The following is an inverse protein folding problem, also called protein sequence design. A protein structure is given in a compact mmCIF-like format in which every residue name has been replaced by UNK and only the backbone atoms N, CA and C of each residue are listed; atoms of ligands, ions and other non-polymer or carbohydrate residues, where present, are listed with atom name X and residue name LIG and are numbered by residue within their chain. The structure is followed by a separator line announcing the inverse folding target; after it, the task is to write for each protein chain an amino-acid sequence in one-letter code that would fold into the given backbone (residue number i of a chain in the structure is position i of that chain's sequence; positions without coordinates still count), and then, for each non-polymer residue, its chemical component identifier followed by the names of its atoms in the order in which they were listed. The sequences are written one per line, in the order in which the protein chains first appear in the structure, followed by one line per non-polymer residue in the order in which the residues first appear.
data_IF_531986437986
#
_entry.id   IF_531986437986
#
_cell.length_a   1.000
_cell.length_b   1.000
_cell.length_c   1.000
_cell.angle_alpha   90.00
_cell.angle_beta   90.00
_cell.angle_gamma   90.00
#
_symmetry.space_group_name_H-M   'P 1'
#
loop_
_entity.id
_entity.type
_entity.pdbx_description
1 polymer ?
#
# COMPACT_ATOMS: atom_id res chain seq x y z
N UNK A 1 13.79 30.80 1.66
CA UNK A 1 14.39 29.77 1.35
C UNK A 1 14.79 28.53 1.81
N UNK A 2 16.47 29.12 1.60
CA UNK A 2 17.37 28.15 2.11
C UNK A 2 17.92 27.50 3.66
N UNK A 3 16.94 28.24 4.49
CA UNK A 3 17.12 28.30 6.13
C UNK A 3 16.22 26.61 6.40
N UNK A 4 14.96 26.58 4.95
CA UNK A 4 13.79 25.86 5.47
C UNK A 4 14.48 24.26 5.70
N UNK A 5 15.78 23.87 4.30
CA UNK A 5 15.82 22.48 4.57
C UNK A 5 17.15 21.76 5.49
N UNK A 6 17.45 23.10 6.69
CA UNK A 6 18.15 23.03 7.64
C UNK A 6 16.96 22.88 8.84
N UNK A 7 16.08 23.35 8.70
CA UNK A 7 15.31 23.77 9.74
C UNK A 7 14.79 22.46 10.42
N UNK A 8 14.07 22.81 11.58
CA UNK A 8 13.59 21.66 12.54
C UNK A 8 12.14 20.84 11.98
N UNK A 9 11.60 21.98 11.56
CA UNK A 9 10.32 21.52 10.64
C UNK A 9 10.55 20.61 9.54
N UNK A 10 11.42 20.58 8.72
CA UNK A 10 11.72 19.72 7.74
C UNK A 10 12.40 18.48 8.05
N UNK A 11 13.68 18.31 8.96
CA UNK A 11 13.62 17.29 9.52
C UNK A 11 12.77 16.45 10.04
N UNK A 12 11.54 16.64 10.86
CA UNK A 12 9.93 16.65 10.89
C UNK A 12 9.25 15.92 9.89
N UNK A 13 9.45 16.86 8.96
CA UNK A 13 8.39 16.51 8.09
C UNK A 13 8.91 15.06 7.17
N UNK A 14 10.51 15.52 7.02
CA UNK A 14 11.58 13.86 6.52
C UNK A 14 10.60 12.66 7.04
N UNK A 15 10.65 12.58 8.64
CA UNK A 15 10.37 11.64 9.82
C UNK A 15 8.95 11.16 9.27
N UNK A 16 7.97 12.32 9.48
CA UNK A 16 6.81 11.97 9.18
C UNK A 16 6.21 10.86 7.41
N UNK A 17 7.18 11.02 6.42
CA UNK A 17 7.72 10.49 5.43
C UNK A 17 8.04 9.69 5.23
N UNK A 18 9.11 8.95 5.95
CA UNK A 18 9.80 7.92 6.02
C UNK A 18 8.85 6.75 7.39
N UNK A 19 8.31 7.41 8.26
CA UNK A 19 7.33 6.97 9.22
C UNK A 19 5.94 6.40 8.10
N UNK A 20 5.53 6.85 6.94
CA UNK A 20 4.33 6.52 6.30
C UNK A 20 4.61 5.49 4.95
N UNK A 21 6.50 5.93 4.51
CA UNK A 21 7.03 4.74 3.85
C UNK A 21 6.94 3.53 4.37
N UNK A 22 7.53 3.43 5.17
CA UNK A 22 7.88 1.87 6.70
C UNK A 22 6.32 1.16 6.45
N UNK A 23 5.52 2.17 7.33
CA UNK A 23 3.82 1.85 6.98
C UNK A 23 3.61 1.24 5.70
N UNK A 24 3.60 1.52 4.79
CA UNK A 24 3.04 1.54 2.77
C UNK A 24 3.91 0.12 2.64
N UNK A 25 5.02 -0.07 3.26
CA UNK A 25 5.72 -1.31 2.53
C UNK A 25 5.42 -2.41 3.35
N UNK A 26 5.48 -2.21 4.76
CA UNK A 26 4.54 -3.07 5.59
C UNK A 26 3.30 -3.63 5.05
N UNK A 27 2.49 -2.56 4.82
CA UNK A 27 1.12 -2.81 4.31
C UNK A 27 0.73 -3.72 2.77
N UNK A 28 1.80 -3.34 2.24
CA UNK A 28 1.56 -3.81 1.10
C UNK A 28 2.41 -5.04 0.71
N UNK A 29 3.16 -5.74 1.97
CA UNK A 29 3.91 -6.96 2.23
C UNK A 29 3.38 -8.30 1.50
N UNK A 30 2.60 -8.47 2.03
CA UNK A 30 1.71 -10.00 1.36
C UNK A 30 1.59 -10.04 -0.26
N UNK A 31 1.10 -8.63 -0.69
CA UNK A 31 0.92 -8.33 -2.02
C UNK A 31 2.46 -8.34 -2.89
N UNK A 32 3.21 -8.36 -2.07
CA UNK A 32 4.35 -7.73 -3.00
C UNK A 32 5.09 -9.27 -3.13
N UNK A 33 4.81 -10.38 -2.02
CA UNK A 33 5.14 -11.70 -1.92
C UNK A 33 4.59 -12.66 -2.85
N UNK A 34 3.23 -11.88 -3.32
CA UNK A 34 2.40 -12.61 -4.40
C UNK A 34 2.80 -12.16 -5.93
N UNK A 35 3.29 -10.82 -6.12
CA UNK A 35 3.31 -10.56 -7.34
C UNK A 35 4.65 -10.17 -7.74
N UNK A 36 5.88 -10.29 -6.20
CA UNK A 36 7.26 -10.38 -6.70
C UNK A 36 7.59 -11.44 -6.17
N UNK A 37 8.10 -11.67 -4.97
CA UNK A 37 8.47 -12.52 -4.07
C UNK A 37 8.66 -12.34 -2.56
N UNK A 38 9.27 -12.85 -1.64
CA UNK A 38 9.35 -12.51 -0.52
C UNK A 38 10.59 -11.49 -0.14
N UNK A 39 11.64 -11.90 -0.93
CA UNK A 39 12.76 -11.52 -1.28
C UNK A 39 13.02 -9.87 -1.70
N UNK A 40 11.76 -8.98 -2.64
CA UNK A 40 11.65 -8.11 -3.18
C UNK A 40 10.88 -7.04 -1.66
N UNK A 41 9.97 -8.13 -0.83
CA UNK A 41 9.04 -7.51 -0.16
C UNK A 41 10.20 -7.74 1.37
N UNK A 42 10.91 -8.40 1.91
CA UNK A 42 11.70 -8.32 2.92
C UNK A 42 13.07 -7.11 2.57
N UNK A 43 13.35 -6.52 1.71
CA UNK A 43 14.23 -5.72 1.25
C UNK A 43 13.72 -4.17 1.03
N UNK A 44 12.40 -4.41 0.86
CA UNK A 44 12.02 -2.62 0.69
C UNK A 44 11.56 -2.59 2.20
N UNK A 45 11.03 -3.36 3.18
CA UNK A 45 10.74 -2.90 4.41
C UNK A 45 12.06 -2.68 5.27
N UNK A 46 13.26 -3.59 5.04
CA UNK A 46 14.25 -3.27 5.56
C UNK A 46 14.80 -1.77 4.93
N UNK A 47 15.03 -1.31 3.35
CA UNK A 47 15.50 -0.16 3.43
C UNK A 47 14.38 1.37 4.13
N UNK A 48 13.10 1.54 4.07
CA UNK A 48 12.64 1.93 4.82
C UNK A 48 12.50 1.81 5.79
N UNK A 49 12.90 0.74 6.55
CA UNK A 49 13.76 1.34 8.16
C UNK A 49 14.66 1.97 8.20
N UNK A 50 16.18 1.35 7.36
CA UNK A 50 16.87 2.36 7.38
C UNK A 50 16.74 3.91 7.06
N UNK A 51 16.26 4.49 6.18
CA UNK A 51 15.60 5.53 6.21
C UNK A 51 15.46 6.40 7.34
N UNK A 52 13.91 5.32 7.58
CA UNK A 52 13.85 5.71 9.09
C UNK A 52 14.85 6.25 9.94
N UNK A 53 15.62 5.31 10.09
CA UNK A 53 16.77 5.26 11.12
C UNK A 53 17.68 6.77 10.88
N UNK A 54 17.70 7.15 9.73
CA UNK A 54 18.88 8.22 9.05
C UNK A 54 17.68 9.33 9.24
N UNK A 55 16.84 9.09 9.28
CA UNK A 55 15.91 10.77 9.53
C UNK A 55 15.71 11.02 11.12
N UNK A 56 15.48 9.86 11.79
CA UNK A 56 15.69 9.87 13.42
C UNK A 56 16.86 10.92 14.16
N UNK A 57 18.23 10.11 13.26
CA UNK A 57 19.09 10.44 13.64
C UNK A 57 19.24 12.10 13.50
N UNK A 58 19.12 12.35 12.30
CA UNK A 58 18.84 13.90 11.83
C UNK A 58 18.42 14.86 12.74
N UNK A 59 16.91 14.12 12.97
CA UNK A 59 16.02 15.15 14.11
C UNK A 59 16.28 15.46 15.01
N UNK A 60 16.99 14.18 15.95
CA UNK A 60 17.61 13.81 17.41
C UNK A 60 19.00 14.75 17.61
N UNK A 61 19.80 14.98 16.28
CA UNK A 61 21.06 15.80 16.22
C UNK A 61 20.56 17.43 16.13
N UNK A 62 19.38 17.09 15.20
CA UNK A 62 19.15 19.09 15.18
C UNK A 62 18.20 20.05 16.73
N UNK A 63 18.28 18.67 17.31
CA UNK A 63 16.91 19.21 18.40
C UNK A 63 17.96 19.15 19.69
N UNK A 64 18.86 18.03 19.84
CA UNK A 64 19.55 17.70 21.06
C UNK A 64 21.16 18.63 20.65
N UNK A 65 21.16 19.33 19.79
CA UNK A 65 22.71 19.67 19.63
C UNK A 65 23.51 18.82 19.49
N UNK A 66 24.62 19.62 19.29
CA UNK A 66 25.97 18.44 18.89
C UNK A 66 27.00 17.88 20.12
N UNK A 67 26.35 18.56 21.15
CA UNK A 67 26.96 17.73 22.54
C UNK A 67 26.07 16.32 23.45
N UNK A 68 25.47 15.81 22.66
CA UNK A 68 24.46 14.64 22.81
C UNK A 68 25.00 13.55 22.58
N UNK A 69 24.83 12.83 23.02
CA UNK A 69 25.53 10.90 22.97
C UNK A 69 25.16 10.71 21.65
N UNK A 70 23.98 11.39 20.78
CA UNK A 70 23.64 10.49 19.99
C UNK A 70 24.55 11.03 18.54
N UNK A 71 25.43 12.30 18.47
CA UNK A 71 26.84 12.55 18.28
C UNK A 71 27.31 11.15 17.89
N UNK A 72 27.76 10.30 18.63
CA UNK A 72 28.19 8.73 18.31
C UNK A 72 28.00 8.27 17.03
N UNK A 73 26.91 8.92 16.31
CA UNK A 73 27.12 8.86 15.25
C UNK A 73 27.60 8.76 13.67
N UNK A 74 28.29 10.07 14.54
CA UNK A 74 29.01 10.81 13.60
C UNK A 74 30.57 11.08 13.76
N UNK A 75 30.63 10.06 15.33
CA UNK A 75 32.56 9.87 15.35
C UNK A 75 32.98 8.97 14.19
N UNK A 76 33.91 9.34 13.96
CA UNK A 76 34.76 8.57 13.03
C UNK A 76 35.08 6.76 13.43
N UNK A 77 34.58 6.16 12.28
CA UNK A 77 34.92 5.46 12.56
C UNK A 77 35.72 4.39 12.41
N UNK A 78 36.15 4.64 11.08
CA UNK A 78 36.81 4.46 10.06
C UNK A 78 37.87 5.40 9.24
N UNK A 79 39.03 5.28 9.40
CA UNK A 79 39.91 6.58 8.41
C UNK A 79 40.79 5.86 7.42
N UNK A 80 40.49 6.14 6.48
CA UNK A 80 41.14 5.98 5.47
C UNK A 80 42.15 6.57 5.29
N UNK A 81 43.55 6.00 5.10
CA UNK A 81 44.45 7.02 4.91
C UNK A 81 44.32 7.69 3.35
N UNK A 82 45.27 8.79 3.44
CA UNK A 82 45.55 9.82 1.83
C UNK A 82 46.35 8.62 1.49
N UNK A 83 47.18 8.47 1.38
CA UNK A 83 48.25 6.97 0.62
C UNK A 83 47.77 6.28 0.17
N UNK A 84 46.71 5.54 0.91
CA UNK A 84 45.52 4.29 0.80
C UNK A 84 44.50 5.07 -0.85
N UNK A 85 44.00 5.71 -0.44
CA UNK A 85 42.85 6.40 -1.10
C UNK A 85 43.46 7.15 -2.74
N UNK A 86 44.66 7.15 -2.75
CA UNK A 86 45.52 7.78 -4.00
C UNK A 86 46.00 6.56 -4.61
N UNK A 87 46.39 5.26 -3.41
CA UNK A 87 47.00 4.27 -4.40
C UNK A 87 45.90 3.53 -5.22
N UNK A 88 44.81 3.42 -4.27
CA UNK A 88 43.55 2.69 -4.93
C UNK A 88 42.87 3.91 -6.37
N UNK A 89 42.73 4.41 -5.94
CA UNK A 89 41.96 5.09 -6.51
C UNK A 89 42.20 6.38 -7.78
N UNK A 90 43.86 6.70 -7.69
CA UNK A 90 44.94 7.20 -8.29
C UNK A 90 44.66 8.89 -7.21
N UNK A 91 45.44 9.85 -7.85
CA UNK A 91 45.64 10.99 -7.12
C UNK A 91 44.17 11.98 -7.08
N UNK A 92 43.30 12.07 -8.40
CA UNK A 92 42.47 12.78 -8.46
C UNK A 92 41.55 12.13 -7.55
N UNK A 93 40.67 11.29 -7.72
CA UNK A 93 39.54 10.82 -6.84
C UNK A 93 40.16 10.03 -5.56
N UNK A 94 41.32 9.76 -5.18
CA UNK A 94 42.03 10.27 -3.78
C UNK A 94 41.93 10.87 -2.62
N UNK A 95 41.98 12.28 -3.42
CA UNK A 95 41.75 13.54 -2.99
C UNK A 95 40.30 13.95 -2.79
N UNK A 96 39.00 13.73 -3.21
CA UNK A 96 38.20 13.98 -3.03
C UNK A 96 37.19 12.76 -2.51
N UNK A 97 37.77 11.41 -2.16
CA UNK A 97 37.38 10.50 -1.70
C UNK A 97 36.80 10.95 -0.35
N UNK A 98 35.85 10.73 0.23
CA UNK A 98 35.74 10.50 2.36
C UNK A 98 36.81 9.88 2.65
N UNK A 99 37.25 10.08 3.17
CA UNK A 99 38.09 9.88 4.37
C UNK A 99 37.78 9.58 5.51
N UNK A 100 36.62 9.64 6.04
CA UNK A 100 36.57 9.71 7.39
C UNK A 100 35.08 9.18 7.09
N UNK A 101 34.88 8.00 7.54
CA UNK A 101 33.42 7.24 7.47
C UNK A 101 33.32 6.96 9.19
N UNK A 102 32.24 7.87 9.19
CA UNK A 102 31.02 7.61 10.29
C UNK A 102 30.15 6.72 9.84
N UNK A 103 29.33 6.45 11.31
CA UNK A 103 28.18 5.30 11.17
C UNK A 103 27.35 6.26 10.19
N UNK A 104 26.91 6.89 10.31
CA UNK A 104 25.72 7.68 9.34
C UNK A 104 25.68 7.47 7.87
N UNK A 105 27.42 8.06 7.40
CA UNK A 105 28.13 7.62 6.01
C UNK A 105 27.51 6.17 6.04
N UNK A 106 27.98 5.43 6.98
CA UNK A 106 28.07 3.92 6.12
C UNK A 106 26.23 3.52 6.13
N UNK A 107 25.82 3.89 7.17
CA UNK A 107 23.89 3.52 7.12
C UNK A 107 23.32 4.56 5.78
N UNK A 108 23.89 6.07 5.12
CA UNK A 108 23.74 6.46 3.76
C UNK A 108 23.62 5.81 2.89
N UNK A 109 25.13 5.19 2.76
CA UNK A 109 25.63 4.50 1.59
C UNK A 109 24.86 2.75 1.31
N UNK A 110 24.52 2.24 2.75
CA UNK A 110 23.89 1.14 2.47
C UNK A 110 22.24 1.32 1.96
N UNK A 111 21.77 2.19 2.64
CA UNK A 111 20.24 2.91 2.31
C UNK A 111 20.13 3.08 0.82
N UNK A 112 21.40 3.93 0.26
CA UNK A 112 21.60 4.39 -1.34
C UNK A 112 21.78 2.98 -1.88
N UNK A 113 22.70 1.85 -1.23
CA UNK A 113 22.90 1.30 -2.60
C UNK A 113 21.60 -0.34 -2.23
N UNK A 114 20.74 -0.54 -1.25
CA UNK A 114 19.40 -0.86 -0.99
C UNK A 114 18.77 -0.31 -2.13
N UNK A 115 18.55 0.75 -2.10
CA UNK A 115 17.41 1.61 -2.98
C UNK A 115 17.79 1.13 -4.65
N UNK A 116 19.37 1.55 -4.39
CA UNK A 116 19.52 1.20 -6.13
C UNK A 116 18.77 -0.50 -6.77
N UNK A 117 19.40 -1.69 -5.53
CA UNK A 117 19.23 -2.82 -6.12
C UNK A 117 17.48 -2.96 -6.01
N UNK A 118 17.04 -2.47 -5.23
CA UNK A 118 15.66 -2.55 -5.13
C UNK A 118 14.60 -2.04 -6.52
N UNK A 119 15.12 -0.83 -6.84
CA UNK A 119 14.76 -0.07 -7.91
C UNK A 119 15.16 -0.82 -9.69
N UNK A 120 16.64 -1.85 -9.48
CA UNK A 120 17.18 -2.68 -10.38
C UNK A 120 16.01 -3.66 -10.70
N UNK A 121 15.67 -4.33 -9.43
CA UNK A 121 14.39 -5.24 -9.28
C UNK A 121 13.38 -4.79 -9.80
N UNK A 122 13.26 -3.73 -9.87
CA UNK A 122 11.68 -3.24 -9.52
C UNK A 122 11.42 -2.97 -11.30
N UNK A 123 12.95 -2.81 -12.10
CA UNK A 123 13.32 -1.93 -13.50
C UNK A 123 12.92 -3.53 -14.07
N UNK A 124 13.66 -4.64 -13.47
CA UNK A 124 13.84 -5.90 -14.55
C UNK A 124 11.96 -6.23 -14.25
N UNK A 125 11.56 -6.79 -13.45
CA UNK A 125 10.07 -6.89 -13.11
C UNK A 125 9.49 -5.71 -13.97
N UNK A 126 9.57 -4.83 -13.55
CA UNK A 126 8.58 -4.09 -15.36
C UNK A 126 8.74 -4.51 -16.47
N UNK A 127 9.91 -4.57 -16.37
CA UNK A 127 10.04 -4.98 -18.40
C UNK A 127 9.76 -6.44 -18.52
N UNK A 128 9.92 -7.23 -17.56
CA UNK A 128 9.28 -8.81 -18.17
C UNK A 128 7.80 -8.24 -18.24
N UNK A 129 7.06 -7.36 -17.56
CA UNK A 129 5.55 -7.14 -17.93
C UNK A 129 5.42 -6.14 -18.75
N UNK A 130 6.14 -5.91 -19.74
CA UNK A 130 6.26 -4.65 -20.88
C UNK A 130 5.65 -3.35 -20.01
N UNK A 131 5.94 -3.44 -19.31
CA UNK A 131 5.57 -2.39 -18.42
C UNK A 131 6.42 -0.29 -18.39
N UNK A 132 6.17 0.31 -18.76
CA UNK A 132 7.00 1.55 -19.13
C UNK A 132 7.33 2.45 -17.82
N UNK A 133 6.90 1.89 -16.47
CA UNK A 133 7.66 2.64 -15.35
C UNK A 133 8.98 1.63 -15.28
N UNK A 134 9.90 0.31 -15.99
CA UNK A 134 10.59 0.92 -15.58
C UNK A 134 11.79 1.66 -16.00
N UNK A 135 11.48 2.74 -16.82
CA UNK A 135 12.70 3.57 -16.86
C UNK A 135 12.47 4.43 -15.92
N UNK A 136 11.50 4.40 -15.19
CA UNK A 136 11.43 5.44 -14.25
C UNK A 136 11.98 4.73 -12.46
N UNK A 137 12.18 3.26 -12.74
CA UNK A 137 12.95 2.63 -11.99
C UNK A 137 14.64 2.79 -12.03
N UNK A 138 14.75 2.56 -13.44
CA UNK A 138 16.03 2.70 -13.78
C UNK A 138 16.96 4.44 -13.30
N UNK A 139 15.94 5.88 -13.42
CA UNK A 139 16.21 6.75 -12.94
C UNK A 139 16.49 6.56 -11.18
N UNK A 140 15.57 6.09 -10.75
CA UNK A 140 15.62 5.69 -9.44
C UNK A 140 16.70 5.16 -9.10
N UNK A 141 16.82 4.07 -9.76
CA UNK A 141 18.34 3.25 -9.40
C UNK A 141 19.70 4.18 -9.69
N UNK A 142 19.58 4.92 -10.39
CA UNK A 142 20.85 5.62 -10.90
C UNK A 142 20.77 6.65 -10.17
N UNK A 143 19.86 6.82 -9.36
CA UNK A 143 19.92 8.22 -8.46
C UNK A 143 20.72 8.09 -7.50
N UNK A 144 20.06 6.99 -6.71
CA UNK A 144 20.04 5.56 -5.51
C UNK A 144 22.38 5.65 -5.80
N UNK A 145 22.46 5.25 -7.11
CA UNK A 145 23.74 5.32 -7.22
C UNK A 145 24.49 6.57 -6.89
N UNK A 146 24.17 7.59 -7.81
CA UNK A 146 24.92 9.01 -7.64
C UNK A 146 24.67 9.45 -6.18
N UNK A 147 23.32 9.22 -5.47
CA UNK A 147 23.50 9.32 -4.00
C UNK A 147 24.53 9.01 -3.06
N UNK A 148 24.76 7.27 -3.18
CA UNK A 148 25.95 6.84 -3.28
C UNK A 148 27.36 7.27 -3.15
N UNK A 149 27.90 7.09 -4.11
CA UNK A 149 28.97 7.87 -4.79
C UNK A 149 28.53 9.52 -4.42
N UNK A 150 28.00 10.31 -4.02
CA UNK A 150 27.98 11.75 -3.36
C UNK A 150 28.68 11.73 -1.80
N UNK A 151 27.88 10.48 -1.05
CA UNK A 151 28.05 10.51 0.55
C UNK A 151 29.90 9.87 0.29
N UNK A 152 30.07 8.91 -0.54
CA UNK A 152 32.06 8.19 -0.91
C UNK A 152 32.88 9.39 -1.38
N UNK A 153 32.27 10.71 -2.34
CA UNK A 153 33.32 11.47 -2.43
C UNK A 153 32.81 13.12 -2.15
N UNK A 154 33.07 13.34 -0.64
CA UNK A 154 32.65 14.72 0.24
C UNK A 154 33.05 15.44 -0.31
N UNK A 155 34.17 15.67 -1.19
CA UNK A 155 35.40 16.16 -1.44
C UNK A 155 34.94 17.45 -2.68
N UNK A 156 33.95 16.85 -3.61
CA UNK A 156 33.49 17.01 -4.59
C UNK A 156 32.93 18.76 -4.62
N UNK A 157 32.39 19.17 -5.93
CA UNK A 157 32.00 20.76 -5.56
C UNK A 157 30.53 21.21 -5.13
N UNK A 158 30.61 21.94 -4.13
CA UNK A 158 29.07 21.64 -3.45
C UNK A 158 28.42 22.89 -4.10
N UNK A 159 27.50 22.65 -4.43
CA UNK A 159 26.39 23.72 -5.04
C UNK A 159 25.08 23.70 -3.62
N UNK A 160 24.94 24.89 -2.84
CA UNK A 160 23.46 25.15 -2.18
C UNK A 160 23.85 24.10 -0.93
N UNK A 161 25.51 23.97 -0.70
CA UNK A 161 25.61 22.90 0.78
C UNK A 161 25.20 21.37 0.20
N UNK A 162 24.56 21.03 -1.10
CA UNK A 162 24.88 19.59 -1.02
C UNK A 162 26.25 19.40 -2.51
N UNK A 163 26.61 18.35 -2.44
CA UNK A 163 27.98 18.00 -3.53
C UNK A 163 26.79 17.59 -4.90
N UNK A 164 27.16 18.18 -5.90
CA UNK A 164 26.45 17.99 -7.76
C UNK A 164 26.34 16.66 -7.59
N UNK A 165 27.05 15.20 -7.07
CA UNK A 165 26.09 14.37 -7.47
C UNK A 165 24.76 13.93 -6.34
N UNK A 166 25.07 14.41 -5.52
CA UNK A 166 23.58 14.46 -4.43
C UNK A 166 22.63 15.40 -4.91
N UNK A 167 22.66 16.56 -5.77
CA UNK A 167 21.71 17.33 -6.75
C UNK A 167 21.30 16.66 -7.66
N UNK A 168 22.02 15.74 -8.99
CA UNK A 168 21.87 14.54 -9.57
C UNK A 168 20.92 13.75 -8.91
N UNK A 169 21.29 12.82 -7.95
CA UNK A 169 20.47 11.78 -6.98
C UNK A 169 19.23 12.50 -6.99
N UNK A 170 18.74 13.70 -5.89
CA UNK A 170 17.85 14.11 -6.02
C UNK A 170 16.77 14.31 -7.58
N UNK A 171 17.23 14.54 -8.34
CA UNK A 171 16.79 14.95 -9.69
C UNK A 171 16.48 13.96 -10.14
N UNK A 172 17.29 12.55 -10.85
CA UNK A 172 17.25 11.52 -10.85
C UNK A 172 16.35 10.64 -10.38
N UNK A 173 15.82 10.36 -8.89
CA UNK A 173 15.09 10.00 -7.95
C UNK A 173 13.66 10.91 -8.33
N UNK A 174 13.41 12.21 -7.67
CA UNK A 174 12.38 12.70 -8.27
C UNK A 174 11.91 12.11 -9.40
N UNK A 175 12.15 12.65 -11.05
CA UNK A 175 12.02 12.87 -12.32
C UNK A 175 11.65 11.16 -12.49
N UNK A 176 12.42 9.53 -11.35
CA UNK A 176 12.04 8.48 -11.74
C UNK A 176 11.03 8.39 -11.07
N UNK A 177 10.47 9.07 -9.78
CA UNK A 177 9.23 8.47 -9.11
C UNK A 177 8.20 9.55 -10.42
N UNK A 178 8.24 10.63 -10.77
CA UNK A 178 7.25 11.24 -11.90
C UNK A 178 7.05 10.31 -12.52
N UNK A 179 8.27 9.80 -13.46
CA UNK A 179 8.07 8.47 -14.33
C UNK A 179 7.05 7.36 -14.31
N UNK A 180 7.79 6.69 -12.78
CA UNK A 180 6.63 5.59 -11.79
C UNK A 180 5.17 6.02 -12.65
N UNK A 181 4.60 6.93 -11.44
CA UNK A 181 3.76 7.67 -11.56
C UNK A 181 2.64 8.31 -12.72
N UNK A 182 3.39 8.36 -13.79
CA UNK A 182 2.96 8.61 -15.32
C UNK A 182 2.75 7.53 -16.32
N UNK A 183 3.69 6.35 -15.94
CA UNK A 183 3.98 5.59 -17.13
C UNK A 183 3.85 4.03 -16.68
N UNK A 184 3.10 4.29 -15.31
CA UNK A 184 2.82 2.83 -14.85
C UNK A 184 1.41 2.48 -15.50
N UNK A 185 1.45 1.33 -16.17
CA UNK A 185 0.12 0.79 -17.05
C UNK A 185 -1.31 0.60 -16.04
N UNK A 186 -2.00 0.61 -16.48
CA UNK A 186 -3.15 0.21 -15.61
C UNK A 186 -3.64 -1.33 -15.83
N UNK A 187 -3.99 -1.86 -14.53
CA UNK A 187 -4.31 -3.23 -15.02
C UNK A 187 -4.94 -3.72 -16.10
N UNK A 188 -5.82 -2.82 -16.53
CA UNK A 188 -6.60 -2.85 -18.12
C UNK A 188 -5.29 -2.98 -19.34
N UNK A 189 -4.51 -1.95 -19.13
CA UNK A 189 -3.29 -1.65 -20.23
C UNK A 189 -2.34 -3.12 -19.60
N UNK A 190 -1.73 -3.33 -18.63
CA UNK A 190 -1.27 -4.61 -18.60
C UNK A 190 -1.85 -5.98 -18.75
N UNK A 191 -3.34 -6.49 -18.44
CA UNK A 191 -4.06 -7.33 -19.54
C UNK A 191 -3.77 -7.29 -20.76
N UNK A 192 -4.33 -5.98 -21.64
CA UNK A 192 -4.04 -6.41 -22.87
C UNK A 192 -2.57 -6.57 -23.48
N UNK A 193 -1.38 -5.73 -22.91
CA UNK A 193 -0.14 -6.49 -23.51
C UNK A 193 0.11 -7.21 -23.24
N UNK A 194 -0.23 -8.03 -22.13
CA UNK A 194 0.66 -9.49 -21.84
C UNK A 194 -0.45 -10.63 -21.87
N UNK A 195 -1.73 -10.37 -22.32
CA UNK A 195 -3.02 -11.30 -22.49
C UNK A 195 -2.60 -11.73 -23.86
N UNK A 196 -3.98 -12.35 -24.40
CA UNK A 196 -4.30 -13.40 -25.56
C UNK A 196 -3.83 -12.75 -26.89
N UNK A 197 -3.99 -11.04 -26.56
CA UNK A 197 -3.67 -10.01 -27.65
C UNK A 197 -2.28 -9.85 -27.87
N UNK A 198 -1.72 -10.05 -26.69
CA UNK A 198 -0.49 -9.17 -26.18
C UNK A 198 1.13 -10.11 -27.26
N UNK A 199 2.48 -9.38 -27.58
CA UNK A 199 3.50 -10.35 -27.47
C UNK A 199 3.84 -11.74 -26.63
N UNK A 200 3.81 -12.58 -27.21
CA UNK A 200 3.68 -14.13 -26.91
C UNK A 200 5.61 -14.25 -26.68
N UNK A 201 6.06 -13.55 -26.20
CA UNK A 201 7.62 -13.40 -25.61
C UNK A 201 7.67 -12.78 -24.41
N UNK A 202 7.49 -13.35 -23.24
CA UNK A 202 8.55 -13.45 -22.18
C UNK A 202 7.52 -14.56 -21.12
N UNK A 203 8.28 -15.52 -20.63
CA UNK A 203 8.15 -16.09 -19.30
C UNK A 203 6.73 -16.91 -19.06
N UNK A 204 6.42 -17.77 -19.22
CA UNK A 204 5.03 -18.72 -18.82
C UNK A 204 4.30 -17.57 -18.03
N UNK A 205 3.56 -16.59 -18.37
CA UNK A 205 2.48 -15.96 -18.04
C UNK A 205 1.51 -16.86 -18.40
N UNK A 206 0.33 -17.05 -17.12
CA UNK A 206 -0.98 -17.72 -17.13
C UNK A 206 -2.18 -16.75 -17.59
N UNK A 207 -1.61 -15.67 -17.91
CA UNK A 207 -2.33 -15.06 -18.97
C UNK A 207 -2.46 -15.36 -20.52
N UNK A 208 -1.83 -16.47 -20.76
CA UNK A 208 -1.69 -17.09 -22.18
C UNK A 208 -2.85 -18.03 -22.76
N UNK A 209 -3.54 -18.62 -21.39
CA UNK A 209 -4.43 -19.83 -21.24
C UNK A 209 -5.38 -18.46 -21.85
N UNK A 210 -6.22 -18.73 -22.50
CA UNK A 210 -7.27 -17.88 -22.91
C UNK A 210 -8.68 -17.97 -22.61
N UNK A 211 -8.51 -18.95 -21.31
CA UNK A 211 -9.81 -19.11 -19.96
C UNK A 211 -9.25 -18.25 -19.17
N UNK A 212 -8.45 -18.25 -18.48
CA UNK A 212 -7.62 -17.54 -17.15
C UNK A 212 -7.68 -16.18 -17.63
N UNK A 213 -7.18 -15.96 -18.88
CA UNK A 213 -7.28 -14.51 -19.62
C UNK A 213 -8.55 -14.07 -19.42
N UNK A 214 -9.72 -14.66 -19.89
CA UNK A 214 -10.75 -14.32 -19.94
C UNK A 214 -11.55 -13.49 -18.79
N UNK A 215 -11.32 -14.55 -17.52
CA UNK A 215 -11.28 -14.83 -16.04
C UNK A 215 -11.56 -12.90 -15.40
N UNK A 216 -9.92 -13.34 -15.72
CA UNK A 216 -8.96 -12.13 -15.00
C UNK A 216 -9.60 -10.81 -16.07
N UNK A 217 -10.08 -10.72 -17.26
CA UNK A 217 -10.69 -9.10 -17.90
C UNK A 217 -12.08 -9.52 -17.60
N UNK A 218 -13.05 -10.53 -16.79
CA UNK A 218 -14.23 -9.86 -16.31
C UNK A 218 -14.55 -9.58 -14.81
N UNK A 219 -12.62 -10.33 -14.44
CA UNK A 219 -12.78 -9.40 -12.86
C UNK A 219 -12.87 -8.08 -13.39
N UNK A 220 -11.88 -7.23 -13.76
CA UNK A 220 -11.28 -6.08 -13.94
C UNK A 220 -12.53 -4.93 -14.56
N UNK A 221 -13.84 -6.21 -15.27
CA UNK A 221 -14.85 -5.44 -15.87
C UNK A 221 -16.06 -5.22 -14.49
N UNK A 222 -15.78 -6.10 -13.83
CA UNK A 222 -16.57 -6.73 -12.53
C UNK A 222 -17.26 -5.41 -11.56
N UNK A 223 -16.09 -4.45 -11.85
CA UNK A 223 -16.80 -3.44 -10.93
C UNK A 223 -17.14 -3.40 -9.39
N UNK A 224 -16.43 -4.38 -8.75
CA UNK A 224 -16.76 -4.78 -7.18
C UNK A 224 -16.66 -3.52 -6.37
N UNK A 225 -17.25 -3.41 -5.71
CA UNK A 225 -17.33 -2.22 -4.96
C UNK A 225 -18.54 -2.90 -3.34
N UNK A 226 -17.56 -2.27 -2.31
CA UNK A 226 -18.42 -2.28 -1.31
C UNK A 226 -18.40 -0.43 -0.36
N UNK A 227 -20.21 -0.58 -0.06
CA UNK A 227 -19.99 0.67 0.37
C UNK A 227 -21.15 0.41 1.52
N UNK A 228 -20.52 1.45 2.71
CA UNK A 228 -20.94 1.42 4.27
C UNK A 228 -22.12 2.56 4.52
N UNK A 229 -22.71 3.16 4.72
CA UNK A 229 -23.87 4.15 4.51
C UNK A 229 -24.91 4.03 5.71
N UNK A 230 -24.97 5.28 6.13
CA UNK A 230 -26.86 5.47 7.06
C UNK A 230 -27.96 4.95 6.05
N UNK A 231 -28.88 4.55 6.70
CA UNK A 231 -30.39 3.95 5.67
C UNK A 231 -31.24 4.69 5.76
N UNK A 232 -31.57 5.75 4.83
CA UNK A 232 -32.12 6.91 4.67
C UNK A 232 -33.49 6.84 5.14
N UNK A 233 -33.89 5.45 5.18
CA UNK A 233 -35.21 4.77 5.72
C UNK A 233 -35.56 4.08 7.10
N UNK A 234 -34.12 4.78 8.01
CA UNK A 234 -34.09 4.65 9.11
C UNK A 234 -35.19 5.44 10.02
N UNK A 235 -36.31 4.83 10.78
CA UNK A 235 -36.55 5.31 11.88
C UNK A 235 -36.52 4.45 13.36
N UNK A 236 -36.15 5.59 14.29
CA UNK A 236 -35.81 4.81 15.57
C UNK A 236 -37.45 4.28 16.16
N UNK A 237 -38.17 4.86 15.80
CA UNK A 237 -39.83 4.74 16.25
C UNK A 237 -40.08 3.38 15.43
N UNK A 238 -39.43 3.14 14.38
CA UNK A 238 -40.40 2.03 13.15
C UNK A 238 -41.25 1.11 14.22
N UNK A 239 -42.47 0.89 14.20
CA UNK A 239 -43.22 -0.29 14.65
C UNK A 239 -43.95 -1.18 13.27
N UNK A 240 -44.22 -2.55 13.67
CA UNK A 240 -44.41 -3.60 12.89
C UNK A 240 -45.59 -2.69 12.44
N UNK A 241 -45.88 -2.80 10.54
CA UNK A 241 -47.03 -2.29 10.38
C UNK A 241 -47.08 -2.75 8.99
N UNK A 242 -47.82 -4.04 8.65
CA UNK A 242 -47.96 -4.39 7.46
C UNK A 242 -48.49 -3.80 6.02
N UNK A 243 -49.09 -2.18 6.46
CA UNK A 243 -49.49 -1.15 5.29
C UNK A 243 -48.74 -0.44 4.65
N UNK A 244 -47.32 -0.66 5.42
CA UNK A 244 -46.07 0.29 5.09
C UNK A 244 -45.75 -0.37 3.93
N UNK A 245 -45.23 0.25 3.02
CA UNK A 245 -44.64 -0.21 1.78
C UNK A 245 -43.05 -0.79 2.07
N UNK A 246 -42.64 -0.19 2.74
CA UNK A 246 -41.14 -0.31 3.56
C UNK A 246 -41.04 -1.57 4.51
N UNK A 247 -40.50 -2.64 4.52
CA UNK A 247 -40.67 -3.83 5.88
C UNK A 247 -39.95 -3.29 7.39
N UNK A 248 -40.54 -3.42 8.37
CA UNK A 248 -40.12 -3.20 9.71
C UNK A 248 -38.90 -3.75 9.79
N UNK A 249 -38.30 -4.36 9.08
CA UNK A 249 -36.64 -4.98 9.52
C UNK A 249 -35.67 -3.91 8.36
N UNK A 250 -36.51 -3.24 7.54
CA UNK A 250 -35.63 -2.21 6.52
C UNK A 250 -35.86 -1.08 7.15
N UNK A 251 -36.91 -0.78 8.20
CA UNK A 251 -36.83 0.65 8.51
C UNK A 251 -36.52 1.05 10.10
N UNK A 252 -36.08 -0.23 10.84
CA UNK A 252 -35.63 -0.49 12.15
C UNK A 252 -34.01 -0.48 12.47
N UNK A 253 -33.55 -1.19 11.14
CA UNK A 253 -31.93 -0.79 10.72
C UNK A 253 -31.63 0.69 10.39
N UNK A 254 -30.71 1.08 11.05
CA UNK A 254 -29.88 2.58 10.58
C UNK A 254 -28.43 2.19 9.66
N UNK A 255 -28.04 1.09 9.57
CA UNK A 255 -27.01 0.82 8.26
C UNK A 255 -27.13 -0.15 7.28
N UNK A 256 -27.13 0.52 5.87
CA UNK A 256 -26.75 -0.58 5.00
C UNK A 256 -25.18 -0.72 4.76
N UNK A 257 -24.82 -1.77 4.38
CA UNK A 257 -23.75 -2.56 3.46
C UNK A 257 -24.23 -2.69 2.17
N UNK A 258 -23.92 -2.11 1.05
CA UNK A 258 -23.94 -2.65 -0.62
C UNK A 258 -23.25 -2.84 -1.03
N UNK A 259 -23.52 -4.19 -1.20
CA UNK A 259 -22.09 -4.83 -2.57
C UNK A 259 -22.97 -4.80 -3.88
N UNK A 260 -22.01 -4.19 -4.49
CA UNK A 260 -21.95 -3.92 -6.17
C UNK A 260 -21.38 -4.39 -6.76
N UNK A 261 -22.10 -5.02 -8.46
CA UNK A 261 -20.76 -5.86 -8.78
C UNK A 261 -21.76 -5.99 -10.42
N UNK A 262 -21.18 -5.45 -11.75
CA UNK A 262 -21.73 -5.36 -12.91
C UNK A 262 -21.59 -6.78 -13.32
N UNK A 263 -21.30 -7.74 -12.53
CA UNK A 263 -21.24 -9.68 -13.35
C UNK A 263 -22.47 -9.95 -13.86
N UNK A 264 -23.99 -9.37 -13.23
CA UNK A 264 -24.88 -10.48 -13.92
C UNK A 264 -24.98 -9.44 -15.14
N UNK A 265 -24.71 -8.55 -15.60
CA UNK A 265 -24.75 -7.28 -16.75
C UNK A 265 -23.85 -7.71 -18.04
N UNK A 266 -22.51 -8.40 -17.89
CA UNK A 266 -21.13 -9.08 -18.20
C UNK A 266 -21.88 -10.70 -18.50
N UNK A 267 -22.39 -11.35 -18.50
CA UNK A 267 -22.45 -12.42 -18.95
C UNK A 267 -23.99 -12.85 -18.54
N UNK A 268 -24.17 -13.20 -20.27
CA UNK A 268 -25.56 -13.13 -20.86
C UNK A 268 -25.83 -14.47 -20.66
N UNK A 269 -24.94 -15.53 -20.22
CA UNK A 269 -25.94 -16.72 -19.56
C UNK A 269 -25.16 -17.36 -18.16
N UNK A 270 -25.62 -17.10 -17.35
CA UNK A 270 -25.49 -17.69 -16.12
C UNK A 270 -26.25 -18.48 -15.76
N UNK A 271 -25.87 -19.92 -15.33
CA UNK A 271 -26.33 -21.10 -14.35
C UNK A 271 -26.76 -20.52 -12.65
N UNK A 272 -25.76 -19.84 -12.54
CA UNK A 272 -26.14 -18.55 -10.86
C UNK A 272 -25.18 -18.21 -11.02
N UNK A 273 -25.12 -16.85 -10.07
CA UNK A 273 -24.02 -16.20 -9.15
C UNK A 273 -24.98 -15.90 -7.68
N UNK A 274 -24.12 -16.51 -6.77
CA UNK A 274 -23.92 -16.44 -5.22
C UNK A 274 -23.25 -15.45 -4.98
N UNK A 275 -23.77 -14.47 -3.88
CA UNK A 275 -23.11 -13.87 -3.35
C UNK A 275 -22.65 -14.27 -1.72
N UNK A 276 -21.50 -14.42 -1.20
CA UNK A 276 -21.16 -15.03 0.06
C UNK A 276 -20.62 -13.51 0.52
N UNK A 277 -21.61 -13.38 1.83
CA UNK A 277 -21.34 -12.07 2.60
C UNK A 277 -21.09 -12.10 4.27
N UNK A 278 -19.82 -11.90 4.64
CA UNK A 278 -19.79 -12.09 6.14
C UNK A 278 -19.31 -10.62 6.66
N UNK A 279 -20.01 -10.22 7.77
CA UNK A 279 -20.27 -8.47 7.72
C UNK A 279 -19.88 -8.84 9.59
N UNK A 280 -18.73 -8.31 9.93
CA UNK A 280 -18.62 -7.93 11.68
C UNK A 280 -18.29 -6.75 12.19
N UNK A 281 -19.12 -6.91 13.17
CA UNK A 281 -18.82 -5.20 13.91
C UNK A 281 -17.81 -5.42 14.47
N UNK A 282 -17.01 -4.54 14.13
CA UNK A 282 -15.37 -4.02 14.43
C UNK A 282 -15.39 -2.73 15.92
N UNK A 283 -14.96 -3.31 16.86
CA UNK A 283 -15.04 -2.42 17.83
C UNK A 283 -13.45 -1.34 17.79
N UNK A 284 -13.31 -0.42 17.38
CA UNK A 284 -12.51 0.49 17.98
C UNK A 284 -12.23 1.57 18.74
N UNK A 285 -11.29 1.51 19.10
CA UNK A 285 -10.76 2.07 20.57
C UNK A 285 -9.54 3.50 19.89
N UNK A 286 -9.65 4.49 19.88
CA UNK A 286 -9.01 5.60 19.41
C UNK A 286 -8.26 5.88 21.35
N UNK A 287 -6.90 6.26 21.51
CA UNK A 287 -6.66 6.82 22.64
C UNK A 287 -5.80 8.33 22.17
N UNK A 288 -6.51 9.47 22.37
CA UNK A 288 -5.78 10.87 21.85
C UNK A 288 -5.13 11.37 23.08
N UNK A 289 -4.42 11.89 23.07
CA UNK A 289 -3.32 12.92 23.52
C UNK A 289 -4.35 13.61 24.34
N UNK A 290 -3.28 14.77 25.76
CA UNK A 290 -4.44 15.73 26.21
C UNK A 290 -4.74 16.88 25.18
N UNK A 291 -4.05 16.84 24.26
CA UNK A 291 -4.25 17.95 23.04
C UNK A 291 -5.59 17.26 21.95
N UNK A 292 -5.90 16.11 22.25
CA UNK A 292 -7.00 15.84 21.60
C UNK A 292 -6.53 15.11 20.31
N UNK A 293 -5.01 15.06 20.20
CA UNK A 293 -4.60 13.87 18.84
C UNK A 293 -4.24 12.56 18.77
N UNK A 294 -5.07 11.89 18.25
CA UNK A 294 -5.10 10.74 18.12
C UNK A 294 -4.14 9.96 18.32
N UNK A 295 -3.55 8.95 18.81
CA UNK A 295 -1.81 8.76 18.73
C UNK A 295 -1.62 7.21 18.71
N UNK A 296 -2.86 6.14 19.42
CA UNK A 296 -2.96 5.32 19.15
C UNK A 296 -4.50 4.42 19.17
N UNK A 297 -4.84 3.50 17.98
CA UNK A 297 -5.81 3.28 17.60
C UNK A 297 -5.87 1.71 17.70
N UNK A 298 -6.84 1.09 18.50
CA UNK A 298 -6.78 -0.33 18.77
C UNK A 298 -7.99 -0.53 18.06
N UNK A 299 -8.39 -2.08 16.99
CA UNK A 299 -8.80 -2.48 16.58
C UNK A 299 -9.58 -4.15 16.62
N UNK A 300 -10.85 -4.38 16.84
CA UNK A 300 -11.23 -5.93 17.50
C UNK A 300 -12.24 -6.63 16.85
N UNK A 301 -12.63 -7.25 15.73
CA UNK A 301 -13.12 -7.93 15.25
C UNK A 301 -14.01 -8.64 16.03
N UNK A 302 -15.76 -8.64 15.94
CA UNK A 302 -16.08 -9.89 16.39
C UNK A 302 -15.73 -10.96 16.29
N UNK A 303 -16.12 -11.84 17.17
CA UNK A 303 -15.61 -13.17 16.72
C UNK A 303 -16.55 -14.41 16.02
N UNK A 304 -17.99 -13.38 15.65
CA UNK A 304 -19.15 -14.09 15.17
C UNK A 304 -19.31 -13.16 13.98
N UNK A 305 -19.76 -13.47 12.86
CA UNK A 305 -20.60 -13.03 11.58
C UNK A 305 -22.03 -12.71 12.55
N UNK A 306 -22.30 -11.54 12.30
CA UNK A 306 -23.69 -10.64 12.54
C UNK A 306 -24.30 -11.32 10.75
N UNK A 307 -25.80 -11.40 11.33
CA UNK A 307 -26.54 -11.66 10.52
C UNK A 307 -27.85 -10.48 9.95
N UNK A 308 -27.66 -10.17 9.09
CA UNK A 308 -28.59 -9.00 8.65
C UNK A 308 -29.95 -9.05 8.52
N UNK A 309 -30.73 -7.94 9.30
CA UNK A 309 -32.18 -7.55 9.55
C UNK A 309 -32.98 -8.36 8.49
N UNK A 310 -32.39 -7.53 7.26
CA UNK A 310 -32.46 -7.61 6.17
C UNK A 310 -32.02 -7.76 4.85
N UNK A 311 -32.48 -8.24 3.93
CA UNK A 311 -31.87 -8.05 2.66
C UNK A 311 -32.73 -7.54 1.53
N UNK A 312 -31.93 -6.64 0.65
CA UNK A 312 -32.58 -6.48 -0.72
C UNK A 312 -31.61 -6.38 -2.32
N UNK A 313 -32.10 -7.45 -2.91
CA UNK A 313 -31.43 -8.01 -3.91
C UNK A 313 -32.06 -6.69 -5.01
N UNK A 314 -30.90 -5.92 -6.16
CA UNK A 314 -31.06 -5.32 -7.35
C UNK A 314 -30.04 -6.57 -7.82
N UNK A 315 -30.11 -5.81 -9.71
CA UNK A 315 -30.01 -6.28 -10.59
C UNK A 315 -28.15 -6.47 -10.56
N UNK A 316 -27.53 -5.33 -10.05
CA UNK A 316 -26.20 -4.86 -9.52
C UNK A 316 -25.87 -4.59 -8.66
N UNK A 317 -26.74 -4.90 -7.10
CA UNK A 317 -26.35 -4.72 -6.14
C UNK A 317 -26.97 -6.28 -5.36
N UNK A 318 -26.52 -6.21 -3.97
CA UNK A 318 -26.70 -6.99 -2.71
C UNK A 318 -26.55 -5.86 -1.49
N UNK A 319 -28.14 -5.71 -1.10
CA UNK A 319 -27.93 -5.02 0.06
C UNK A 319 -28.52 -5.27 1.18
N UNK A 320 -27.61 -5.37 2.27
CA UNK A 320 -27.37 -5.77 3.56
C UNK A 320 -28.05 -4.91 4.99
N UNK A 321 -28.77 -5.07 5.52
CA UNK A 321 -29.46 -4.20 6.27
C UNK A 321 -29.26 -4.56 7.87
N UNK A 322 -28.61 -3.76 8.96
CA UNK A 322 -28.21 -3.82 9.52
C UNK A 322 -28.20 -2.61 10.97
N UNK A 323 -28.15 -3.19 12.45
CA UNK A 323 -28.18 -1.81 13.02
C UNK A 323 -26.80 -1.76 13.98
N UNK A 324 -26.50 -0.88 13.63
CA UNK A 324 -25.27 -0.24 14.21
C UNK A 324 -25.50 -0.13 16.05
N UNK A 325 -24.72 -0.85 16.95
CA UNK A 325 -24.94 -0.19 18.20
C UNK A 325 -24.33 1.48 18.45
N UNK A 326 -25.35 2.33 19.43
CA UNK A 326 -24.94 3.51 19.57
C UNK A 326 -23.85 3.60 19.96
N UNK A 327 -22.84 4.75 19.07
CA UNK A 327 -21.55 4.92 19.91
C UNK A 327 -21.71 5.79 21.15
N UNK A 328 -22.12 5.26 22.56
CA UNK A 328 -21.98 5.34 23.65
C UNK A 328 -20.95 5.93 24.14
N UNK A 329 -20.91 7.45 23.84
CA UNK A 329 -19.57 8.13 24.29
C UNK A 329 -19.17 7.84 25.73
N UNK A 330 -18.85 6.94 26.40
CA UNK A 330 -17.96 6.56 27.86
C UNK A 330 -16.31 6.82 27.28
N UNK A 331 -16.52 8.47 26.95
CA UNK A 331 -15.35 9.10 27.16
C UNK A 331 -14.86 9.13 27.99
N UNK A 332 -13.79 8.38 28.42
CA UNK A 332 -13.01 8.45 29.71
C UNK A 332 -12.06 9.22 28.87
N UNK A 333 -11.85 10.39 29.61
CA UNK A 333 -11.51 11.60 29.04
C UNK A 333 -10.42 11.82 28.02
N UNK A 334 -9.59 11.13 27.16
CA UNK A 334 -8.50 10.67 26.28
C UNK A 334 -8.78 9.50 25.54
N UNK A 335 -10.07 8.55 25.70
CA UNK A 335 -10.46 7.30 25.40
C UNK A 335 -11.75 7.85 24.26
N UNK A 336 -11.72 7.46 23.42
CA UNK A 336 -13.24 7.24 22.46
C UNK A 336 -13.18 5.55 21.90
N UNK A 337 -14.39 5.71 22.22
CA UNK A 337 -14.94 3.98 21.88
C UNK A 337 -15.83 4.20 20.41
N UNK A 338 -15.82 3.73 18.94
CA UNK A 338 -16.88 3.65 18.42
C UNK A 338 -16.78 2.44 17.85
N UNK A 339 -18.18 2.08 17.05
CA UNK A 339 -18.30 0.74 15.79
C UNK A 339 -17.88 1.37 14.43
N UNK A 340 -17.75 0.41 13.85
CA UNK A 340 -17.74 -0.09 12.79
C UNK A 340 -17.87 -1.31 11.74
N UNK A 341 -18.16 -1.01 10.29
CA UNK A 341 -17.90 -2.42 10.21
C UNK A 341 -17.08 -2.78 9.37
N UNK A 342 -16.72 -4.00 9.68
CA UNK A 342 -15.94 -4.85 8.85
C UNK A 342 -16.36 -6.07 7.59
N UNK A 343 -16.16 -5.98 6.51
CA UNK A 343 -16.96 -6.75 5.94
C UNK A 343 -16.35 -7.84 4.68
N UNK A 344 -16.35 -8.84 4.12
CA UNK A 344 -15.54 -9.65 3.33
C UNK A 344 -17.25 -10.43 2.38
N UNK A 345 -16.78 -9.86 0.98
CA UNK A 345 -17.39 -10.41 0.33
C UNK A 345 -16.97 -11.02 -1.16
N UNK A 346 -17.49 -12.25 -1.01
CA UNK A 346 -17.11 -13.49 -2.17
C UNK A 346 -17.88 -13.72 -3.17
N UNK A 347 -18.26 -13.08 -4.33
CA UNK A 347 -18.74 -13.40 -5.28
C UNK A 347 -18.63 -14.65 -6.10
N UNK A 348 -19.47 -16.04 -6.16
CA UNK A 348 -19.22 -17.09 -6.75
C UNK A 348 -20.17 -17.39 -8.27
N UNK A 349 -19.43 -17.35 -9.45
CA UNK A 349 -19.68 -17.16 -10.63
C UNK A 349 -19.99 -18.92 -10.88
N UNK A 350 -21.05 -19.31 -11.15
CA UNK A 350 -21.51 -21.23 -11.35
C UNK A 350 -21.52 -21.32 -12.85
N UNK A 351 -21.04 -21.50 -13.75
CA UNK A 351 -20.96 -22.07 -15.44
C UNK A 351 -20.86 -23.62 -15.37
N UNK A 352 -21.54 -24.49 -15.78
CA UNK A 352 -21.65 -25.78 -15.57
C UNK A 352 -21.31 -26.87 -14.61
N UNK A 353 -19.63 -27.51 -14.64
CA UNK A 353 -19.26 -28.08 -13.70
C UNK A 353 -18.32 -26.64 -13.13
N UNK A 354 -18.09 -26.04 -13.48
CA UNK A 354 -16.73 -24.90 -12.85
C UNK A 354 -17.63 -23.80 -11.81
N UNK A 355 -16.90 -23.42 -11.02
CA UNK A 355 -17.03 -22.58 -10.01
C UNK A 355 -15.63 -21.19 -10.45
N UNK A 356 -16.14 -19.69 -10.64
CA UNK A 356 -15.24 -19.21 -10.46
C UNK A 356 -15.50 -18.07 -9.31
N UNK A 357 -14.46 -17.58 -9.01
CA UNK A 357 -14.52 -16.98 -7.64
C UNK A 357 -14.26 -15.64 -8.26
N UNK A 358 -14.96 -14.17 -7.30
CA UNK A 358 -14.51 -12.97 -7.35
C UNK A 358 -14.13 -12.49 -6.21
N UNK A 359 -13.52 -11.31 -5.95
CA UNK A 359 -12.61 -10.39 -6.65
C UNK A 359 -11.15 -11.54 -7.46
N UNK A 360 -11.00 -11.34 -8.39
CA UNK A 360 -9.91 -12.26 -8.88
C UNK A 360 -8.98 -11.62 -8.21
N UNK A 361 -7.63 -12.68 -8.04
CA UNK A 361 -5.80 -11.84 -7.79
C UNK A 361 -6.00 -10.86 -8.64
N UNK A 362 -5.07 -9.62 -8.44
CA UNK A 362 -4.48 -8.40 -9.55
C UNK A 362 -3.64 -9.19 -10.93
N UNK A 363 -3.79 -8.69 -11.50
CA UNK A 363 -2.92 -9.12 -12.91
C UNK A 363 -1.53 -9.64 -12.99
N UNK A 364 -0.70 -9.26 -12.18
CA UNK A 364 0.17 -9.68 -11.54
C UNK A 364 0.62 -10.76 -10.78
N UNK A 365 -0.58 -11.37 -9.76
CA UNK A 365 -0.54 -12.04 -9.15
C UNK A 365 -1.31 -13.45 -9.13
N UNK A 366 -0.29 -14.26 -9.76
CA UNK A 366 -0.56 -15.74 -9.85
C UNK A 366 -1.84 -17.02 -9.44
N UNK A 367 -1.59 -16.15 -8.25
CA UNK A 367 -3.01 -16.98 -6.71
C UNK A 367 -4.15 -17.88 -7.93
N UNK A 368 -3.86 -18.79 -7.90
CA UNK A 368 -5.48 -19.31 -8.04
C UNK A 368 -6.21 -19.72 -6.91
N UNK A 369 -7.49 -20.31 -6.80
CA UNK A 369 -8.52 -20.52 -5.86
C UNK A 369 -8.34 -22.00 -5.51
N UNK A 370 -8.49 -22.08 -4.14
CA UNK A 370 -7.96 -23.19 -3.59
C UNK A 370 -8.73 -23.17 -2.47
N UNK A 371 -8.83 -24.66 -1.53
CA UNK A 371 -9.74 -24.80 -0.57
C UNK A 371 -9.44 -23.62 0.88
N UNK A 372 -8.33 -23.28 0.90
CA UNK A 372 -7.52 -22.36 1.74
C UNK A 372 -8.46 -20.78 1.67
N UNK A 373 -8.67 -20.25 0.47
CA UNK A 373 -9.50 -19.11 0.39
C UNK A 373 -11.48 -19.53 0.18
N UNK A 374 -11.82 -20.30 0.70
CA UNK A 374 -13.28 -20.52 1.08
C UNK A 374 -13.74 -20.16 2.67
N UNK A 375 -12.60 -19.24 3.26
CA UNK A 375 -13.03 -18.56 4.00
C UNK A 375 -12.55 -17.13 4.33
N UNK A 376 -13.02 -16.16 4.67
CA UNK A 376 -12.56 -14.95 4.55
C UNK A 376 -11.68 -14.86 6.34
N UNK A 377 -10.57 -14.19 5.90
CA UNK A 377 -9.72 -13.56 6.95
C UNK A 377 -10.02 -12.16 7.51
N UNK A 378 -10.54 -11.82 9.02
CA UNK A 378 -11.07 -10.35 8.85
C UNK A 378 -10.06 -9.53 9.65
N UNK A 379 -8.53 -10.35 9.77
CA UNK A 379 -7.27 -10.08 9.92
C UNK A 379 -6.45 -9.18 8.94
N UNK A 380 -6.92 -9.65 7.67
CA UNK A 380 -6.05 -9.37 6.57
C UNK A 380 -7.07 -8.21 5.71
N UNK A 381 -6.65 -7.38 5.47
CA UNK A 381 -7.20 -6.80 4.19
C UNK A 381 -6.44 -7.32 2.71
N UNK A 382 -7.21 -6.86 1.74
CA UNK A 382 -6.90 -7.24 0.21
C UNK A 382 -6.37 -8.66 -0.02
N UNK A 383 -7.04 -10.06 0.53
CA UNK A 383 -7.58 -11.00 0.43
C UNK A 383 -7.56 -11.34 -0.77
N UNK A 384 -6.84 -12.56 -1.35
CA UNK A 384 -7.25 -13.08 -2.38
C UNK A 384 -8.88 -13.81 -2.71
N UNK A 385 -9.29 -13.25 -3.37
CA UNK A 385 -11.10 -13.35 -3.44
C UNK A 385 -11.99 -13.41 -2.52
N UNK A 386 -11.71 -12.55 -1.98
CA UNK A 386 -12.07 -11.68 -0.81
C UNK A 386 -12.19 -9.79 -1.09
N UNK A 387 -13.47 -9.25 -1.19
CA UNK A 387 -13.36 -8.05 -1.49
C UNK A 387 -13.93 -7.66 0.15
N UNK A 388 -13.13 -6.42 0.38
CA UNK A 388 -12.81 -5.51 1.71
C UNK A 388 -13.37 -4.38 1.74
N UNK A 389 -13.97 -3.53 2.89
CA UNK A 389 -14.32 -2.42 3.47
C UNK A 389 -13.24 -1.49 2.72
N UNK A 390 -12.10 -1.66 2.66
CA UNK A 390 -11.02 -0.78 2.96
C UNK A 390 -10.46 -0.89 1.21
N UNK A 391 -10.19 -2.11 0.65
CA UNK A 391 -9.30 -2.30 -1.09
C UNK A 391 -10.63 -1.70 -2.02
N UNK A 392 -12.41 -2.26 -1.85
CA UNK A 392 -12.96 -2.19 -2.17
C UNK A 392 -14.37 -0.92 -2.29
N UNK A 393 -13.62 0.08 -1.27
CA UNK A 393 -14.06 1.17 -0.58
C UNK A 393 -15.00 1.87 -2.12
N UNK A 394 -15.89 1.89 -2.42
CA UNK A 394 -16.60 3.11 -3.34
C UNK A 394 -16.16 4.47 -3.33
N UNK A 395 -15.63 4.90 -4.41
CA UNK A 395 -15.17 6.15 -4.30
C UNK A 395 -16.03 7.34 -4.15
N UNK A 396 -16.22 7.95 -3.30
CA UNK A 396 -17.41 9.47 -3.33
C UNK A 396 -17.51 9.59 -4.53
N UNK A 397 -18.44 9.28 -5.12
CA UNK A 397 -18.90 10.08 -6.77
C UNK A 397 -19.11 11.56 -6.63
N UNK A 398 -17.75 12.39 -6.35
CA UNK A 398 -17.92 13.59 -6.48
C UNK A 398 -18.88 14.22 -7.86
#
# INVERSE_FOLDING_TARGET
AYRVLGSTPFCLAVLMLEVWNVSSEASAWEQTVREKNKSRASGGVLSAGLDLLIALEALAVKLSGTQSAIAFSRKTLITVSETQAKRWLGTSLGNILTKELTARLILQSLSGVALTGLNLYDAWSAWQWNDQATYGYLLISTGGLAGTLGTGFGGMAKLFKLNVLSWIALLLIGTGIGIVALLSATPMEFWLANGPFGQSNQTNHYLNDPLEAFYRLVNLLAGININISKNPNFDPRAAFDFHVEIPHAIRSSDTIIRLESRLPGLIDKLDGLNIQAECRLKHVTDVSSNDGMPYQTNTENALRPELPKAQRLYPEALELFFSTPANTALSTANTTHHFEWAVRAQFTLTRGAENRYFPAPPIKDETQFSEAWTKPDFNKVNQPFWADEITYKAEPND
#
